data_IF_586554497184
#
_entry.id   IF_586554497184
#
_cell.length_a   1.000
_cell.length_b   1.000
_cell.length_c   1.000
_cell.angle_alpha   90.00
_cell.angle_beta   90.00
_cell.angle_gamma   90.00
#
_symmetry.space_group_name_H-M   'P 1'
#
loop_
_entity.id
_entity.type
_entity.pdbx_description
1 polymer ?
#
# COMPACT_ATOMS: atom_id res chain seq x y z
N UNK A 1 20.29 5.43 10.97
CA UNK A 1 18.92 4.37 11.44
C UNK A 1 17.29 4.55 10.69
N UNK A 2 16.91 3.79 9.96
CA UNK A 2 15.54 3.61 9.83
C UNK A 2 14.26 4.23 10.41
N UNK A 3 13.57 4.82 10.42
CA UNK A 3 12.70 5.17 10.92
C UNK A 3 10.76 5.16 10.39
N UNK A 4 10.06 5.06 11.08
CA UNK A 4 8.19 5.34 10.52
C UNK A 4 8.15 6.59 10.86
N UNK A 5 7.58 7.49 9.87
CA UNK A 5 7.16 9.09 9.65
C UNK A 5 5.96 9.30 10.55
N UNK A 6 4.99 8.28 10.72
CA UNK A 6 4.29 8.23 11.53
C UNK A 6 4.08 7.97 13.05
N UNK A 7 4.61 6.97 13.19
CA UNK A 7 5.32 6.55 14.48
C UNK A 7 6.73 7.70 15.38
N UNK A 8 7.41 8.17 14.46
CA UNK A 8 9.06 8.25 14.86
C UNK A 8 9.57 6.55 15.09
N UNK A 9 8.98 5.78 15.29
CA UNK A 9 9.66 4.39 15.50
C UNK A 9 10.86 3.53 14.57
N UNK A 10 11.63 3.11 15.13
CA UNK A 10 12.56 2.48 14.28
C UNK A 10 11.43 0.98 13.48
N UNK A 11 12.65 0.88 11.90
CA UNK A 11 11.88 -0.45 11.35
C UNK A 11 12.48 -1.21 11.37
N UNK A 12 12.70 -2.11 12.26
CA UNK A 12 13.33 -3.47 12.76
C UNK A 12 13.60 -4.57 11.12
N UNK A 13 13.71 -4.03 10.01
CA UNK A 13 13.82 -4.78 8.82
C UNK A 13 15.37 -4.73 8.41
N UNK A 14 15.42 -5.97 8.02
CA UNK A 14 16.74 -5.90 7.02
C UNK A 14 16.67 -5.74 5.34
N UNK A 15 17.97 -5.51 4.96
CA UNK A 15 17.94 -5.27 3.26
C UNK A 15 17.14 -3.79 3.34
N UNK A 16 16.36 -2.67 3.92
CA UNK A 16 16.58 -1.44 3.05
C UNK A 16 17.89 -0.59 2.46
N UNK A 17 17.68 -0.59 1.36
CA UNK A 17 18.76 -0.05 0.84
C UNK A 17 19.23 1.30 0.72
N UNK A 18 20.79 1.56 0.88
CA UNK A 18 21.08 3.08 0.83
C UNK A 18 22.62 3.07 0.07
N UNK A 19 22.35 4.18 -0.57
CA UNK A 19 23.55 4.93 -1.31
C UNK A 19 24.54 5.97 -0.16
N UNK A 20 25.57 6.60 -0.68
CA UNK A 20 26.03 7.36 -0.01
C UNK A 20 26.91 8.29 -1.49
N UNK A 21 26.33 9.41 -1.42
CA UNK A 21 26.89 10.29 -1.99
C UNK A 21 27.77 11.41 -1.27
N UNK A 22 28.91 11.62 -1.86
CA UNK A 22 29.98 12.20 -1.70
C UNK A 22 29.87 13.50 -2.56
N UNK A 23 29.65 14.92 -1.82
CA UNK A 23 28.71 15.92 -2.33
C UNK A 23 30.53 17.04 -2.86
N UNK A 24 31.34 16.62 -1.87
CA UNK A 24 33.30 17.35 -2.73
C UNK A 24 33.41 16.67 -3.66
N UNK A 25 33.07 15.10 -4.17
CA UNK A 25 33.75 14.63 -4.98
C UNK A 25 32.52 14.64 -6.31
N UNK A 26 31.64 14.65 -6.00
CA UNK A 26 30.30 14.51 -6.82
C UNK A 26 30.35 13.11 -7.17
N UNK A 27 30.36 12.05 -6.33
CA UNK A 27 30.29 10.61 -6.84
C UNK A 27 29.89 9.87 -5.35
N UNK A 28 29.32 8.39 -5.73
CA UNK A 28 28.48 7.78 -4.95
C UNK A 28 29.98 7.06 -4.67
N UNK A 29 29.69 6.61 -3.02
CA UNK A 29 31.24 6.10 -2.28
C UNK A 29 30.42 4.37 -2.39
N UNK A 30 31.78 3.75 -2.50
CA UNK A 30 32.18 2.66 -2.61
C UNK A 30 33.11 1.83 -1.68
N UNK A 31 33.26 0.87 -1.22
CA UNK A 31 34.10 0.27 0.21
C UNK A 31 33.98 -1.37 -0.55
N UNK A 32 35.05 -1.60 -0.05
CA UNK A 32 35.64 -3.21 -0.15
C UNK A 32 35.19 -3.89 1.21
N UNK A 33 34.57 -4.86 0.53
CA UNK A 33 34.33 -5.66 2.07
C UNK A 33 35.32 -6.95 1.66
N UNK A 34 35.84 -7.66 2.64
CA UNK A 34 36.70 -9.09 2.63
C UNK A 34 35.76 -10.16 2.92
N UNK A 35 34.78 -10.51 4.00
CA UNK A 35 33.84 -11.65 4.32
C UNK A 35 32.95 -11.36 3.71
N UNK A 36 32.14 -12.57 2.97
CA UNK A 36 32.99 -14.26 2.44
C UNK A 36 33.50 -13.60 1.58
N UNK A 37 34.01 -12.71 0.72
CA UNK A 37 34.95 -12.57 -0.42
C UNK A 37 35.08 -11.62 -0.42
N UNK A 38 36.03 -11.28 -0.93
CA UNK A 38 36.26 -9.53 -1.35
C UNK A 38 35.46 -9.59 -2.46
N UNK A 39 34.78 -8.06 -1.99
CA UNK A 39 33.68 -7.74 -2.90
C UNK A 39 34.00 -5.84 -2.79
N UNK A 40 33.45 -5.44 -3.61
CA UNK A 40 33.62 -3.67 -3.87
C UNK A 40 32.05 -3.75 -3.56
N UNK A 41 31.44 -2.85 -2.83
CA UNK A 41 29.85 -2.72 -2.80
C UNK A 41 29.62 -1.08 -2.58
N UNK A 42 29.11 -0.53 -3.43
CA UNK A 42 28.20 1.22 -3.50
C UNK A 42 26.46 1.17 -2.93
N UNK A 43 25.80 -0.11 -2.49
CA UNK A 43 24.83 -0.06 -1.84
C UNK A 43 25.11 -0.87 -0.76
N UNK A 44 24.41 -0.42 0.88
CA UNK A 44 24.59 -0.84 2.23
C UNK A 44 23.48 -1.41 2.27
N UNK A 45 22.88 -1.91 3.28
CA UNK A 45 21.82 -2.96 3.51
C UNK A 45 21.47 -2.62 5.21
N UNK A 46 20.55 -2.16 5.75
CA UNK A 46 19.82 -2.58 7.14
C UNK A 46 20.22 -3.92 7.20
N UNK A 47 20.22 -4.04 8.86
CA UNK A 47 20.59 -5.41 9.64
C UNK A 47 19.04 -5.42 10.06
N UNK A 48 18.66 -6.95 11.23
CA UNK A 48 17.72 -6.71 11.50
C UNK A 48 16.80 -6.00 12.60
N UNK A 49 17.79 -4.96 12.90
CA UNK A 49 17.35 -4.01 14.09
C UNK A 49 16.97 -2.83 13.33
N UNK A 50 16.77 -2.46 11.94
CA UNK A 50 16.76 -1.37 10.97
C UNK A 50 18.10 -0.60 11.22
N UNK A 51 19.22 -0.62 11.84
CA UNK A 51 20.29 -0.36 11.45
C UNK A 51 21.32 -0.55 10.16
N UNK A 52 22.05 0.74 9.61
CA UNK A 52 23.37 0.22 8.87
C UNK A 52 23.98 0.95 9.78
N UNK A 53 25.29 0.12 9.45
CA UNK A 53 26.48 0.37 9.67
C UNK A 53 27.08 0.63 8.48
N UNK A 54 28.67 1.37 7.90
CA UNK A 54 29.03 1.17 7.06
C UNK A 54 30.48 0.35 7.32
N UNK A 55 30.74 -0.32 6.40
CA UNK A 55 32.28 -1.45 6.70
C UNK A 55 33.15 -0.64 6.89
N UNK A 56 33.58 1.06 6.23
CA UNK A 56 34.42 1.39 6.67
C UNK A 56 34.27 2.74 6.87
N UNK A 57 35.40 3.56 7.16
CA UNK A 57 35.08 4.76 7.15
C UNK A 57 34.86 5.84 6.61
N UNK A 58 34.64 6.70 6.24
CA UNK A 58 34.34 8.39 5.74
C UNK A 58 35.62 9.03 5.67
N UNK A 59 35.83 9.51 4.97
CA UNK A 59 37.26 10.96 5.13
C UNK A 59 35.98 12.08 5.39
N UNK A 60 36.85 13.13 5.86
CA UNK A 60 36.45 14.16 6.43
C UNK A 60 35.23 15.18 4.70
N UNK A 61 34.52 15.74 5.37
CA UNK A 61 33.51 16.03 3.64
C UNK A 61 31.82 16.28 4.07
N UNK A 62 31.44 16.70 2.98
CA UNK A 62 30.13 16.49 3.30
C UNK A 62 29.38 15.57 2.49
N UNK A 63 28.24 14.83 3.19
CA UNK A 63 27.38 13.55 2.12
C UNK A 63 26.08 13.59 2.28
N UNK A 64 25.50 12.83 1.49
CA UNK A 64 23.79 12.23 1.17
C UNK A 64 24.10 10.90 1.46
N UNK A 65 23.07 10.77 2.36
CA UNK A 65 22.58 9.28 2.38
C UNK A 65 20.97 9.08 1.26
N UNK A 66 21.59 8.80 0.58
CA UNK A 66 19.86 7.81 -0.46
C UNK A 66 19.29 6.79 -0.49
N UNK A 67 18.37 7.00 -0.22
CA UNK A 67 16.98 5.45 -0.18
C UNK A 67 17.68 5.02 -1.49
N UNK A 68 17.61 3.72 -1.86
CA UNK A 68 17.48 3.37 -3.17
C UNK A 68 16.67 1.62 -2.76
N UNK A 69 16.27 1.36 -2.06
CA UNK A 69 15.23 0.66 -1.76
C UNK A 69 14.88 0.63 -0.21
N UNK A 70 13.42 0.62 -0.42
CA UNK A 70 12.64 0.91 1.02
C UNK A 70 12.14 -0.54 1.16
N UNK A 71 11.27 -0.80 2.83
CA UNK A 71 11.16 -2.29 3.45
C UNK A 71 9.65 -1.97 2.65
N UNK A 72 9.23 -3.55 2.78
CA UNK A 72 8.09 -3.57 2.43
C UNK A 72 7.21 -3.10 3.08
N UNK A 73 5.52 -2.66 2.23
CA UNK A 73 4.34 -1.79 2.84
C UNK A 73 4.86 -0.58 3.09
N UNK A 74 6.02 0.11 2.82
CA UNK A 74 6.64 1.73 2.45
C UNK A 74 6.58 2.15 1.43
N UNK A 75 6.36 3.46 1.01
CA UNK A 75 7.13 3.89 0.37
C UNK A 75 8.52 4.21 -0.20
N UNK A 76 8.87 4.37 -1.20
CA UNK A 76 10.70 4.98 -1.25
C UNK A 76 10.60 6.27 -1.43
N UNK A 77 11.44 6.89 -0.10
CA UNK A 77 11.49 8.21 -0.39
C UNK A 77 13.04 8.62 -0.90
N UNK A 78 13.16 8.93 -1.87
CA UNK A 78 13.87 9.57 -2.63
C UNK A 78 14.51 11.06 -2.24
N UNK A 79 14.23 11.70 -0.94
CA UNK A 79 14.94 12.52 -0.48
C UNK A 79 16.02 12.43 0.20
N UNK A 80 17.14 12.82 -0.28
CA UNK A 80 18.49 12.47 -0.02
C UNK A 80 18.72 13.75 1.85
N UNK A 81 19.42 12.68 2.43
CA UNK A 81 19.30 13.64 3.77
C UNK A 81 21.19 13.47 3.86
N UNK A 82 21.61 14.83 4.20
CA UNK A 82 22.72 15.68 4.10
C UNK A 82 23.25 15.46 5.53
N UNK A 83 24.18 15.13 5.23
CA UNK A 83 25.13 15.14 6.95
C UNK A 83 27.11 15.58 6.42
N UNK A 84 27.80 15.58 7.65
CA UNK A 84 29.02 16.22 7.81
C UNK A 84 29.61 15.22 8.65
N UNK A 85 31.32 14.56 8.13
CA UNK A 85 31.79 13.91 8.84
C UNK A 85 32.86 15.18 9.11
N UNK A 86 33.58 15.29 10.25
CA UNK A 86 34.34 16.35 10.39
C UNK A 86 35.00 15.73 11.91
N UNK A 87 35.16 14.99 12.39
CA UNK A 87 35.69 14.41 13.40
C UNK A 87 35.55 14.99 14.32
N UNK A 88 34.26 16.04 14.93
CA UNK A 88 33.91 16.22 16.07
C UNK A 88 32.94 15.07 16.72
N UNK A 89 32.51 13.82 16.09
CA UNK A 89 31.82 12.70 16.58
C UNK A 89 32.18 11.67 16.20
N UNK A 90 32.65 10.97 16.90
CA UNK A 90 33.21 9.50 16.73
C UNK A 90 32.26 8.17 15.94
N UNK A 91 30.73 8.72 15.60
CA UNK A 91 29.95 8.06 15.21
C UNK A 91 28.79 8.78 14.77
N UNK A 92 29.09 9.51 13.53
CA UNK A 92 27.57 10.51 12.39
C UNK A 92 26.50 9.75 12.71
N UNK A 93 25.28 9.75 13.42
CA UNK A 93 24.13 8.87 13.20
C UNK A 93 23.49 10.12 11.88
N UNK A 94 22.93 9.26 11.66
CA UNK A 94 21.59 9.66 10.23
C UNK A 94 20.57 8.81 10.61
N UNK A 95 19.73 9.30 10.54
CA UNK A 95 18.00 9.31 10.79
C UNK A 95 16.98 9.51 9.25
N UNK A 96 16.41 8.12 8.22
CA UNK A 96 15.44 8.45 7.36
C UNK A 96 14.89 7.73 7.72
N UNK A 97 13.42 8.72 7.50
CA UNK A 97 11.72 8.37 7.50
C UNK A 97 11.29 7.87 6.20
N UNK A 98 10.31 6.71 6.60
CA UNK A 98 9.52 6.47 5.14
C UNK A 98 8.16 6.31 5.97
N UNK A 99 7.15 6.85 5.03
CA UNK A 99 5.74 7.09 4.87
C UNK A 99 5.00 5.26 4.42
N UNK A 100 4.51 4.75 5.48
CA UNK A 100 3.79 3.90 5.20
C UNK A 100 2.71 3.70 4.22
N UNK A 101 2.76 2.27 3.31
CA UNK A 101 1.20 2.30 2.46
C UNK A 101 0.56 2.27 3.03
N UNK A 102 -0.89 2.63 2.54
CA UNK A 102 -2.33 2.39 3.03
C UNK A 102 -3.12 1.98 2.00
N UNK A 103 -3.66 0.57 1.32
CA UNK A 103 -4.92 0.14 0.95
C UNK A 103 -6.01 1.06 1.08
N UNK A 104 -6.97 1.02 0.35
CA UNK A 104 -7.94 1.42 0.20
C UNK A 104 -9.45 -0.06 0.15
N UNK A 105 -9.73 -0.23 1.06
CA UNK A 105 -11.05 -1.46 0.42
C UNK A 105 -12.21 -0.64 0.23
N UNK A 106 -12.90 -1.17 -1.13
CA UNK A 106 -14.06 -0.45 -2.08
C UNK A 106 -15.07 -1.84 -1.89
N UNK A 107 -16.66 -1.87 -1.70
CA UNK A 107 -17.49 -2.89 -1.52
C UNK A 107 -18.66 -2.32 -2.21
N UNK A 108 -19.20 -3.03 -2.86
CA UNK A 108 -20.31 -2.57 -4.00
C UNK A 108 -21.31 -3.98 -3.71
N UNK A 109 -22.34 -3.79 -3.41
CA UNK A 109 -23.38 -4.75 -3.17
C UNK A 109 -24.15 -4.53 -3.78
N UNK A 110 -24.79 -5.67 -4.62
CA UNK A 110 -25.67 -5.65 -6.03
C UNK A 110 -26.72 -7.01 -5.83
N UNK A 111 -28.06 -6.74 -6.53
CA UNK A 111 -28.91 -7.35 -6.08
C UNK A 111 -30.09 -7.07 -6.69
N UNK A 112 -31.06 -7.90 -7.03
CA UNK A 112 -32.36 -8.13 -7.55
C UNK A 112 -33.24 -6.93 -6.84
N UNK A 113 -33.48 -5.56 -7.71
CA UNK A 113 -34.58 -4.60 -7.13
C UNK A 113 -35.61 -4.41 -7.96
N UNK A 114 -36.76 -4.39 -7.20
CA UNK A 114 -38.29 -4.16 -7.91
C UNK A 114 -38.46 -3.28 -8.87
N UNK A 115 -38.60 -3.32 -9.40
CA UNK A 115 -38.98 -2.04 -10.85
C UNK A 115 -39.87 -1.86 -11.50
N UNK A 116 -41.10 -2.80 -11.68
CA UNK A 116 -42.63 -1.97 -11.90
C UNK A 116 -43.38 -3.61 -12.12
N UNK A 117 -44.86 -3.38 -12.00
CA UNK A 117 -45.23 -4.93 -12.55
C UNK A 117 -45.63 -5.23 -13.54
N UNK A 118 -45.84 -5.88 -14.13
CA UNK A 118 -46.52 -6.16 -15.57
C UNK A 118 -47.59 -6.40 -15.55
N UNK A 119 -48.69 -5.93 -16.27
CA UNK A 119 -50.02 -6.53 -16.20
C UNK A 119 -50.16 -7.00 -17.55
N UNK A 120 -50.92 -8.76 -17.49
CA UNK A 120 -51.35 -9.42 -18.18
C UNK A 120 -52.65 -9.27 -18.10
N UNK A 121 -53.05 -8.40 -19.35
CA UNK A 121 -54.58 -8.67 -19.75
C UNK A 121 -55.47 -9.71 -19.38
N UNK A 122 -56.93 -9.99 -19.71
CA UNK A 122 -57.36 -10.68 -20.05
C UNK A 122 -57.45 -11.24 -21.28
N UNK A 123 -57.19 -12.45 -21.76
CA UNK A 123 -57.80 -13.06 -23.03
C UNK A 123 -58.55 -12.09 -23.86
N UNK A 124 -59.18 -12.11 -25.20
CA UNK A 124 -59.77 -11.13 -25.95
C UNK A 124 -59.98 -12.17 -27.05
N UNK A 125 -61.08 -12.67 -27.34
CA UNK A 125 -61.34 -13.33 -28.53
C UNK A 125 -62.42 -12.24 -28.62
N UNK A 126 -62.54 -12.65 -30.21
CA UNK A 126 -63.83 -12.36 -31.25
C UNK A 126 -64.60 -13.55 -31.41
N UNK A 127 -65.85 -13.66 -30.96
CA UNK A 127 -67.00 -15.05 -31.34
C UNK A 127 -67.15 -15.07 -32.48
N UNK A 128 -67.84 -15.98 -33.12
CA UNK A 128 -68.63 -16.17 -34.25
C UNK A 128 -69.31 -15.43 -35.45
N UNK A 129 -69.85 -14.15 -34.26
CA UNK A 129 -71.17 -13.46 -34.65
C UNK A 129 -70.43 -11.92 -34.76
N UNK A 130 -68.93 -12.08 -34.14
CA UNK A 130 -68.23 -10.59 -34.35
C UNK A 130 -68.10 -10.02 -33.02
N UNK A 131 -68.91 -10.68 -32.13
CA UNK A 131 -68.59 -9.63 -30.95
C UNK A 131 -67.12 -10.35 -30.15
N UNK A 132 -66.74 -8.93 -29.29
CA UNK A 132 -65.77 -9.44 -28.65
C UNK A 132 -65.74 -9.72 -27.00
N UNK A 133 -64.97 -11.08 -26.85
CA UNK A 133 -65.32 -11.39 -25.31
C UNK A 133 -63.95 -11.79 -24.36
N UNK A 134 -63.83 -10.81 -23.64
CA UNK A 134 -62.73 -11.49 -22.64
C UNK A 134 -63.20 -12.46 -22.08
N UNK A 135 -61.69 -13.05 -21.70
CA UNK A 135 -61.50 -14.30 -21.37
C UNK A 135 -60.61 -13.92 -20.37
N UNK A 136 -60.74 -14.78 -19.35
CA UNK A 136 -59.92 -14.84 -17.92
C UNK A 136 -59.82 -12.92 -16.68
N UNK A 137 -58.12 -13.12 -16.10
CA UNK A 137 -58.27 -12.40 -15.17
C UNK A 137 -56.85 -11.45 -15.60
N UNK A 138 -56.67 -10.53 -15.34
CA UNK A 138 -55.58 -9.56 -15.33
C UNK A 138 -54.75 -10.00 -14.42
N UNK A 139 -53.20 -10.66 -14.79
CA UNK A 139 -51.93 -11.16 -14.35
C UNK A 139 -51.53 -10.16 -13.64
N UNK A 140 -50.67 -10.02 -12.62
CA UNK A 140 -49.91 -9.17 -12.19
C UNK A 140 -48.92 -9.57 -12.09
N UNK A 141 -47.15 -9.82 -12.56
CA UNK A 141 -46.07 -10.18 -12.10
C UNK A 141 -45.20 -9.13 -12.10
N UNK A 142 -44.57 -9.39 -10.94
CA UNK A 142 -42.98 -8.18 -10.46
C UNK A 142 -42.38 -8.40 -11.86
N UNK A 143 -41.56 -7.50 -12.30
CA UNK A 143 -40.61 -7.31 -12.82
C UNK A 143 -39.48 -6.84 -11.86
N UNK A 144 -38.08 -7.53 -11.70
CA UNK A 144 -37.12 -7.19 -11.09
C UNK A 144 -35.48 -6.70 -11.70
N UNK A 145 -35.06 -6.10 -11.61
CA UNK A 145 -33.85 -5.78 -12.49
C UNK A 145 -32.17 -5.74 -11.74
N UNK A 146 -31.27 -5.90 -12.32
CA UNK A 146 -30.34 -5.48 -11.16
C UNK A 146 -30.10 -4.55 -11.10
N UNK A 147 -29.53 -4.01 -10.03
CA UNK A 147 -29.02 -2.55 -9.45
C UNK A 147 -28.33 -2.44 -8.43
N UNK A 148 -27.04 -1.43 -7.79
CA UNK A 148 -27.28 -1.43 -6.72
C UNK A 148 -28.09 -1.19 -5.44
N UNK A 149 -27.65 -2.00 -4.31
CA UNK A 149 -28.13 -1.36 -3.32
C UNK A 149 -27.88 -1.44 -1.97
N UNK A 150 -28.30 0.22 -2.13
CA UNK A 150 -27.91 1.30 -1.34
C UNK A 150 -28.44 0.74 0.43
N UNK A 151 -27.98 1.31 0.98
CA UNK A 151 -28.10 0.96 2.73
C UNK A 151 -27.90 -0.38 3.85
N UNK A 152 -26.82 -1.24 2.59
CA UNK A 152 -26.08 -2.33 3.27
C UNK A 152 -24.84 -2.20 4.26
N UNK A 153 -24.96 -2.71 4.97
CA UNK A 153 -23.79 -2.35 6.38
C UNK A 153 -22.26 -3.32 6.17
N UNK A 154 -21.51 -2.88 6.42
CA UNK A 154 -20.32 -4.07 6.30
C UNK A 154 -19.77 -3.98 7.16
N UNK A 155 -19.02 -4.93 8.28
CA UNK A 155 -18.34 -5.06 9.05
C UNK A 155 -16.55 -5.65 8.65
N UNK A 156 -15.53 -5.04 8.48
CA UNK A 156 -14.13 -5.61 8.12
C UNK A 156 -13.71 -5.78 9.40
N UNK A 157 -13.35 -7.03 9.39
CA UNK A 157 -12.63 -8.02 10.32
C UNK A 157 -11.31 -8.49 9.97
N UNK A 158 -10.40 -8.29 11.03
CA UNK A 158 -9.34 -8.63 10.53
C UNK A 158 -9.30 -10.17 10.91
N UNK A 159 -8.49 -11.00 9.62
CA UNK A 159 -8.64 -12.17 9.78
C UNK A 159 -7.65 -13.05 10.72
N UNK A 160 -5.86 -12.02 11.28
CA UNK A 160 -4.90 -12.19 12.05
C UNK A 160 -4.53 -10.77 12.35
N UNK A 161 -3.80 -10.91 13.44
CA UNK A 161 -2.91 -9.44 13.79
C UNK A 161 -2.69 -9.05 12.43
N UNK A 162 -2.74 -7.98 12.64
CA UNK A 162 -2.01 -7.08 12.00
C UNK A 162 -0.51 -6.01 12.60
N UNK A 163 0.01 -6.23 12.02
CA UNK A 163 1.32 -5.59 12.72
C UNK A 163 2.28 -4.85 11.50
N UNK A 164 2.25 -3.07 11.86
CA UNK A 164 3.57 -2.61 11.36
C UNK A 164 4.56 -3.09 11.25
N UNK A 165 5.31 -2.63 10.22
CA UNK A 165 6.82 -2.85 10.03
C UNK A 165 7.80 -2.84 11.16
N UNK A 166 7.26 -1.86 11.82
CA UNK A 166 7.57 -1.19 12.93
C UNK A 166 7.04 -2.20 14.46
N UNK A 167 6.40 -2.87 13.90
CA UNK A 167 6.16 -3.71 15.40
C UNK A 167 5.21 -3.23 15.67
N UNK A 168 4.20 -2.28 15.13
CA UNK A 168 2.65 -1.69 16.34
C UNK A 168 1.84 -2.43 15.72
N UNK A 169 1.00 -3.14 16.62
CA UNK A 169 -0.62 -3.86 16.39
C UNK A 169 -0.84 -2.62 16.01
N UNK A 170 -2.33 -3.10 15.06
CA UNK A 170 -3.22 -2.09 14.56
C UNK A 170 -4.57 -2.56 14.11
N UNK A 171 -4.58 -4.05 14.42
CA UNK A 171 -6.08 -4.84 14.37
C UNK A 171 -5.67 -6.13 14.93
#
# INVERSE_FOLDING_TARGET
MKKDAETGKVIPVSGIGFKVWCVDNEKYISQTVNYPSEETIDTFYTNETGTLMLPGELAYGNYELHEVKAPTGYFLNSEPVPFTVDGTEKTVEVEKFDTAQKGRISVSKRGEMFKTVQAIGPAIHTNEDGEIETAGFTTYTPVFEEGGLGGAEFEVIAAEDIYTADGTLRA
#
